data_IF_773932234618
#
_entry.id   IF_773932234618
#
_cell.length_a   1.000
_cell.length_b   1.000
_cell.length_c   1.000
_cell.angle_alpha   90.00
_cell.angle_beta   90.00
_cell.angle_gamma   90.00
#
_symmetry.space_group_name_H-M   'P 1'
#
loop_
_entity.id
_entity.type
_entity.pdbx_description
1 polymer ?
#
# COMPACT_ATOMS: atom_id res chain seq x y z
N UNK A 1 -43.93 17.60 58.67
CA UNK A 1 -42.93 18.44 59.64
C UNK A 1 -41.44 18.44 59.22
N UNK A 2 -41.27 19.86 58.53
CA UNK A 2 -40.04 19.69 58.13
C UNK A 2 -39.19 19.95 58.98
N UNK A 3 -37.53 19.16 58.70
CA UNK A 3 -36.18 20.32 59.21
C UNK A 3 -34.84 19.91 58.37
N UNK A 4 -34.39 20.61 57.54
CA UNK A 4 -33.36 20.13 56.60
C UNK A 4 -31.84 19.85 57.23
N UNK A 5 -31.81 19.20 56.80
CA UNK A 5 -30.09 18.75 57.18
C UNK A 5 -28.85 19.81 56.58
N UNK A 6 -28.51 20.69 57.66
CA UNK A 6 -27.87 21.88 57.56
C UNK A 6 -26.16 21.24 57.08
N UNK A 7 -25.55 21.60 56.14
CA UNK A 7 -24.02 21.08 55.90
C UNK A 7 -23.24 22.30 56.27
N UNK A 8 -22.95 22.31 57.59
CA UNK A 8 -21.73 23.18 57.32
C UNK A 8 -20.68 22.85 58.55
N UNK A 9 -20.37 21.83 59.13
CA UNK A 9 -19.95 21.18 60.47
C UNK A 9 -18.37 20.12 59.75
N UNK A 10 -18.31 19.78 58.42
CA UNK A 10 -17.50 18.77 57.93
C UNK A 10 -16.43 19.90 56.90
N UNK A 11 -16.26 20.87 56.82
CA UNK A 11 -15.44 21.22 56.35
C UNK A 11 -14.46 22.29 56.95
N UNK A 12 -14.64 22.34 58.74
CA UNK A 12 -13.63 23.23 59.28
C UNK A 12 -12.81 22.73 60.28
N UNK A 13 -12.50 21.14 60.27
CA UNK A 13 -11.46 20.60 61.05
C UNK A 13 -10.34 20.24 60.09
N UNK A 14 -9.76 20.69 59.03
CA UNK A 14 -8.72 20.63 58.11
C UNK A 14 -8.52 21.57 57.50
N UNK A 15 -8.43 22.67 57.93
CA UNK A 15 -8.12 24.12 57.21
C UNK A 15 -7.52 25.01 58.08
N UNK A 16 -6.81 24.98 59.07
CA UNK A 16 -6.14 25.01 60.35
C UNK A 16 -4.61 24.81 60.44
N UNK A 17 -3.80 24.99 59.78
CA UNK A 17 -2.42 25.31 59.91
C UNK A 17 -1.75 25.78 58.30
N UNK A 18 -2.54 26.33 57.03
CA UNK A 18 -1.46 26.16 56.16
C UNK A 18 -2.72 27.51 55.35
N UNK A 19 -2.31 28.65 56.54
CA UNK A 19 -2.67 30.22 56.33
C UNK A 19 -1.50 30.90 57.03
N UNK A 20 -1.16 31.74 56.07
CA UNK A 20 0.21 32.53 55.84
C UNK A 20 1.68 32.10 56.27
N UNK A 21 2.20 32.23 54.80
CA UNK A 21 2.84 33.16 54.63
C UNK A 21 3.30 33.13 52.91
N UNK A 22 2.05 33.76 52.24
CA UNK A 22 2.72 34.85 50.58
C UNK A 22 1.67 35.64 51.06
N UNK A 23 1.78 36.84 51.37
CA UNK A 23 1.86 38.30 50.83
C UNK A 23 2.64 39.44 51.73
N UNK A 24 2.88 40.07 51.19
CA UNK A 24 3.50 41.62 52.02
C UNK A 24 4.72 41.58 52.29
N UNK A 25 5.68 41.76 51.50
CA UNK A 25 6.38 43.29 51.35
C UNK A 25 7.96 42.86 50.42
N UNK A 26 7.52 43.74 49.37
CA UNK A 26 8.38 44.50 48.43
C UNK A 26 8.65 45.86 49.04
N UNK A 27 10.20 45.41 49.04
CA UNK A 27 11.00 46.99 49.29
C UNK A 27 12.35 47.19 50.45
N UNK A 28 13.21 46.29 50.50
CA UNK A 28 14.59 46.93 50.74
C UNK A 28 15.16 47.48 51.89
N UNK A 29 16.31 47.49 52.28
CA UNK A 29 17.81 46.96 51.32
C UNK A 29 18.74 46.50 52.20
N UNK A 30 19.98 46.28 51.12
CA UNK A 30 20.98 45.46 51.41
C UNK A 30 21.99 46.26 52.36
N UNK A 31 22.80 45.05 52.94
CA UNK A 31 23.89 45.35 53.80
C UNK A 31 25.11 44.68 53.55
N UNK A 32 26.48 44.73 53.45
CA UNK A 32 26.92 43.57 53.16
C UNK A 32 28.06 43.29 54.31
N UNK A 33 28.11 42.10 54.32
CA UNK A 33 29.34 41.59 54.85
C UNK A 33 30.43 40.55 54.17
N UNK A 34 31.58 41.06 53.97
CA UNK A 34 32.45 40.11 53.49
C UNK A 34 32.89 39.19 54.22
N UNK A 35 33.16 38.12 53.62
CA UNK A 35 34.15 36.90 53.82
C UNK A 35 35.08 36.28 53.10
N UNK A 36 36.35 36.52 53.75
CA UNK A 36 37.77 36.69 52.81
C UNK A 36 37.94 35.12 51.92
N UNK A 37 38.65 35.42 50.76
CA UNK A 37 39.00 34.68 50.25
C UNK A 37 39.64 33.37 50.70
N UNK A 38 39.19 32.05 50.76
CA UNK A 38 39.88 31.04 49.80
C UNK A 38 40.73 30.56 48.09
N UNK A 39 41.46 31.08 47.56
CA UNK A 39 41.57 30.71 46.25
C UNK A 39 41.80 29.15 46.22
N UNK A 40 40.26 28.84 45.92
CA UNK A 40 40.92 27.63 44.47
C UNK A 40 40.78 28.26 43.73
N UNK A 41 41.88 28.27 42.73
CA UNK A 41 41.74 28.60 41.21
C UNK A 41 41.25 27.91 40.69
N UNK A 42 40.00 28.55 40.15
CA UNK A 42 38.74 28.30 38.91
C UNK A 42 39.83 27.71 38.00
N UNK A 43 39.75 26.50 37.86
CA UNK A 43 40.58 25.47 36.71
C UNK A 43 40.18 26.05 35.62
N UNK A 44 41.18 26.99 34.83
CA UNK A 44 40.54 27.38 33.47
C UNK A 44 40.29 26.24 32.95
N UNK A 45 39.49 25.87 32.54
CA UNK A 45 39.02 24.46 31.56
C UNK A 45 39.90 24.96 30.28
N UNK A 46 40.08 24.10 29.81
CA UNK A 46 40.66 24.36 28.33
C UNK A 46 39.13 24.16 27.45
N UNK A 47 39.22 25.28 26.39
CA UNK A 47 38.66 25.63 25.40
C UNK A 47 39.13 26.24 24.59
N UNK A 48 39.75 25.31 23.36
CA UNK A 48 40.69 25.26 22.39
C UNK A 48 40.17 26.44 21.25
N UNK A 49 39.17 25.76 20.43
CA UNK A 49 38.35 26.35 19.72
C UNK A 49 37.47 27.86 20.23
N UNK A 50 37.21 27.89 21.12
CA UNK A 50 36.68 29.57 21.85
C UNK A 50 35.28 29.47 21.62
N UNK A 51 34.46 28.00 21.34
CA UNK A 51 33.05 28.11 21.07
C UNK A 51 32.09 28.24 22.45
N UNK A 52 32.88 28.05 23.89
CA UNK A 52 32.59 28.35 25.06
C UNK A 52 32.20 27.07 25.71
N UNK A 53 32.31 25.53 24.90
CA UNK A 53 31.92 24.09 25.79
C UNK A 53 33.85 23.67 25.83
N UNK A 54 33.84 23.28 26.81
CA UNK A 54 35.41 23.36 27.65
C UNK A 54 35.96 21.69 26.67
N UNK A 55 36.95 21.61 26.24
CA UNK A 55 37.81 20.18 25.70
C UNK A 55 37.37 19.28 26.26
N UNK A 56 36.74 18.69 27.42
CA UNK A 56 36.30 17.94 28.27
C UNK A 56 35.26 17.41 28.02
N UNK A 57 34.40 18.10 27.65
CA UNK A 57 32.59 18.02 27.34
C UNK A 57 32.40 18.28 25.77
N UNK A 58 33.16 18.37 25.39
CA UNK A 58 33.32 19.04 23.69
C UNK A 58 34.08 17.38 23.00
N UNK A 59 33.15 17.07 22.23
CA UNK A 59 33.53 16.02 20.69
C UNK A 59 33.91 16.41 19.61
N UNK A 60 34.27 17.77 19.66
CA UNK A 60 35.51 18.11 18.34
C UNK A 60 36.08 19.55 19.04
N UNK A 61 36.99 19.53 19.88
CA UNK A 61 37.47 20.52 20.36
C UNK A 61 38.26 21.60 19.63
N UNK A 62 38.99 21.00 18.51
CA UNK A 62 39.33 22.12 17.32
C UNK A 62 38.56 22.47 16.58
N UNK A 63 36.82 22.23 16.38
CA UNK A 63 36.05 22.96 15.37
C UNK A 63 34.59 23.58 16.16
N UNK A 64 34.98 25.29 16.22
CA UNK A 64 34.25 25.97 16.85
C UNK A 64 32.71 26.46 16.13
N UNK A 65 32.67 25.56 15.33
CA UNK A 65 31.07 25.09 14.75
C UNK A 65 30.43 23.64 15.43
N UNK A 66 31.06 23.07 16.25
CA UNK A 66 30.55 21.95 16.41
C UNK A 66 31.08 21.14 17.98
N UNK A 67 30.17 20.89 18.39
CA UNK A 67 30.81 21.05 20.04
C UNK A 67 30.12 19.26 20.42
N UNK A 68 29.36 18.42 19.30
CA UNK A 68 28.47 17.37 19.96
C UNK A 68 28.33 16.34 18.98
N UNK A 69 28.52 15.07 19.27
CA UNK A 69 28.11 14.06 18.15
C UNK A 69 27.19 13.25 18.49
N UNK A 70 25.62 13.31 18.50
CA UNK A 70 24.76 12.13 19.01
C UNK A 70 24.32 11.46 19.33
N UNK A 71 25.08 10.56 17.68
CA UNK A 71 24.92 9.23 17.37
C UNK A 71 26.31 8.65 17.49
N UNK A 72 27.27 9.59 17.41
CA UNK A 72 29.02 8.48 17.25
C UNK A 72 29.37 8.06 16.01
N UNK A 73 28.89 9.05 15.00
CA UNK A 73 28.91 8.93 13.80
C UNK A 73 30.35 9.50 13.28
N UNK A 74 31.15 10.76 13.95
CA UNK A 74 32.00 11.51 14.05
C UNK A 74 31.99 12.84 12.93
N UNK A 75 30.82 12.89 12.69
CA UNK A 75 29.97 14.14 12.52
C UNK A 75 29.20 15.14 13.22
N UNK A 76 29.57 16.31 13.66
CA UNK A 76 28.77 17.28 14.04
C UNK A 76 27.58 17.20 14.15
N UNK A 77 26.28 17.26 15.31
CA UNK A 77 25.29 17.82 15.65
C UNK A 77 24.74 18.88 14.69
N UNK A 78 25.83 20.10 13.90
CA UNK A 78 25.67 21.26 13.54
C UNK A 78 25.25 20.97 11.84
N UNK A 79 26.25 20.37 11.36
CA UNK A 79 26.23 20.00 10.26
C UNK A 79 25.97 18.51 9.62
N UNK A 80 25.52 17.67 10.57
CA UNK A 80 24.41 16.23 10.47
C UNK A 80 23.58 16.77 9.90
N UNK A 81 22.85 16.24 9.02
CA UNK A 81 21.56 16.70 8.55
C UNK A 81 20.90 15.26 9.37
N UNK A 82 21.67 14.58 9.70
CA UNK A 82 20.76 13.03 10.94
C UNK A 82 21.29 13.12 12.09
N UNK A 83 21.18 14.01 13.14
CA UNK A 83 21.74 14.25 14.37
C UNK A 83 21.79 12.88 15.42
N UNK A 84 20.69 12.03 14.64
CA UNK A 84 20.40 10.94 15.76
C UNK A 84 20.38 9.48 15.09
N UNK A 85 21.08 9.53 14.07
CA UNK A 85 20.93 8.17 13.06
C UNK A 85 22.48 8.05 12.59
N UNK A 86 23.15 7.08 13.30
CA UNK A 86 24.53 6.96 13.14
C UNK A 86 25.20 6.48 11.41
N UNK A 87 24.08 6.15 10.70
CA UNK A 87 24.12 5.34 9.37
C UNK A 87 23.86 6.54 8.44
N UNK A 88 23.36 7.76 8.66
CA UNK A 88 23.30 9.10 7.78
C UNK A 88 23.79 10.23 8.07
N UNK A 89 24.27 11.12 7.31
CA UNK A 89 24.90 12.10 7.73
C UNK A 89 24.55 13.69 6.31
N UNK A 90 23.84 13.07 5.43
CA UNK A 90 23.49 13.91 4.43
C UNK A 90 22.51 13.79 3.88
N UNK A 91 21.34 14.51 3.29
CA UNK A 91 20.45 14.92 2.77
C UNK A 91 20.10 16.04 1.53
N UNK A 92 20.93 15.22 0.52
CA UNK A 92 21.80 16.24 -0.70
C UNK A 92 20.51 16.73 -1.65
N UNK A 93 19.20 16.64 -1.57
CA UNK A 93 18.18 17.11 -2.50
C UNK A 93 17.28 17.49 -1.56
N UNK A 94 17.10 17.77 -0.16
CA UNK A 94 16.35 18.15 1.35
C UNK A 94 14.98 17.53 1.55
N UNK A 95 15.18 16.29 1.08
CA UNK A 95 13.21 15.61 0.84
C UNK A 95 13.37 14.84 2.14
N UNK A 96 14.22 14.76 3.19
CA UNK A 96 14.61 14.37 4.60
C UNK A 96 14.47 12.48 4.73
N UNK A 97 14.61 11.97 3.48
CA UNK A 97 15.71 10.89 3.34
C UNK A 97 16.96 10.66 3.33
N UNK A 98 17.70 10.33 4.17
CA UNK A 98 19.49 10.31 3.98
C UNK A 98 19.93 9.27 2.92
N UNK A 99 20.75 10.37 2.50
CA UNK A 99 22.14 9.96 0.86
C UNK A 99 22.46 8.49 0.90
N UNK A 100 22.27 7.42 2.08
CA UNK A 100 22.77 6.18 2.40
C UNK A 100 21.65 5.11 2.21
N UNK A 101 20.28 5.66 2.48
CA UNK A 101 19.04 4.87 2.45
C UNK A 101 18.19 5.25 1.35
N UNK A 102 18.57 6.74 0.50
CA UNK A 102 17.80 6.71 -0.35
C UNK A 102 18.40 6.64 -1.71
N UNK A 103 17.66 6.09 -2.89
CA UNK A 103 17.95 5.67 -4.02
C UNK A 103 18.09 6.79 -5.22
N UNK A 104 17.83 7.83 -4.76
CA UNK A 104 17.84 9.10 -5.56
C UNK A 104 18.21 10.44 -4.97
N UNK A 105 19.36 10.14 -4.18
CA UNK A 105 20.07 11.01 -3.49
C UNK A 105 19.77 12.53 -3.99
N UNK A 106 19.78 13.00 -4.92
CA UNK A 106 19.20 14.17 -6.09
C UNK A 106 18.29 14.29 -6.92
N UNK A 107 17.18 13.95 -6.29
CA UNK A 107 15.56 14.00 -6.96
C UNK A 107 14.49 13.98 -5.55
N UNK A 108 14.00 15.01 -5.21
CA UNK A 108 13.56 15.16 -3.67
C UNK A 108 12.37 14.75 -4.08
N UNK A 109 12.14 14.00 -5.25
CA UNK A 109 10.62 13.23 -5.39
C UNK A 109 10.53 11.97 -5.61
N UNK A 110 11.83 11.13 -5.33
CA UNK A 110 11.70 9.73 -5.87
C UNK A 110 12.68 9.58 -4.44
N UNK A 111 12.56 8.51 -3.91
CA UNK A 111 13.36 7.99 -2.85
C UNK A 111 13.68 6.81 -2.38
N UNK A 112 12.78 6.28 -3.34
CA UNK A 112 13.10 4.28 -3.63
C UNK A 112 12.58 4.06 -4.82
N UNK A 113 13.15 2.86 -5.08
CA UNK A 113 13.11 2.04 -6.68
C UNK A 113 12.89 0.75 -5.99
N UNK A 114 12.00 0.10 -5.88
CA UNK A 114 11.38 -1.13 -5.45
C UNK A 114 11.67 -2.45 -6.36
N UNK A 115 11.57 -1.96 -7.60
CA UNK A 115 12.12 -3.14 -8.92
C UNK A 115 13.25 -3.19 -9.71
N UNK A 116 14.20 -1.92 -9.23
CA UNK A 116 15.24 -1.75 -9.24
C UNK A 116 15.39 -1.60 -10.95
N UNK A 117 14.46 -0.96 -11.89
CA UNK A 117 14.91 -0.74 -13.27
C UNK A 117 15.29 0.73 -13.19
N UNK A 118 15.16 1.32 -12.59
CA UNK A 118 16.13 3.20 -12.61
C UNK A 118 15.03 3.53 -12.20
N UNK A 119 14.15 3.97 -12.33
CA UNK A 119 12.94 4.85 -12.24
C UNK A 119 12.21 5.26 -11.01
N UNK A 120 11.84 6.00 -10.50
CA UNK A 120 11.67 5.88 -8.99
C UNK A 120 10.09 5.75 -8.66
N UNK A 121 9.98 5.23 -7.80
CA UNK A 121 8.23 5.00 -7.39
C UNK A 121 7.59 5.80 -7.22
N UNK A 122 7.83 7.02 -7.54
CA UNK A 122 6.47 8.17 -7.54
C UNK A 122 6.15 8.32 -9.28
N UNK A 123 7.41 7.96 -9.92
CA UNK A 123 7.62 8.39 -11.71
C UNK A 123 7.04 7.14 -12.66
N UNK A 124 7.01 5.79 -11.56
CA UNK A 124 7.26 4.35 -12.18
C UNK A 124 5.18 3.85 -11.84
N UNK A 125 5.47 3.79 -13.17
CA UNK A 125 3.81 2.92 -13.60
C UNK A 125 3.36 2.01 -12.25
N UNK A 126 4.09 1.02 -12.48
CA UNK A 126 4.40 -0.25 -11.56
C UNK A 126 5.50 -0.65 -10.76
N UNK A 127 5.55 0.08 -9.60
CA UNK A 127 6.59 0.45 -8.42
C UNK A 127 7.60 -0.61 -7.93
N UNK A 128 7.47 -1.82 -8.61
CA UNK A 128 7.24 -3.35 -7.66
C UNK A 128 7.51 -4.58 -8.52
N UNK A 129 7.37 -4.21 -10.19
CA UNK A 129 7.46 -4.99 -10.95
C UNK A 129 8.36 -5.15 -12.02
N UNK A 130 9.08 -5.19 -11.64
CA UNK A 130 10.28 -4.84 -12.93
C UNK A 130 10.26 -5.94 -13.95
N UNK A 131 9.58 -5.14 -15.10
CA UNK A 131 9.51 -5.25 -16.85
C UNK A 131 10.75 -5.66 -17.30
N UNK A 132 11.06 -6.70 -17.26
CA UNK A 132 12.17 -7.01 -17.96
C UNK A 132 11.86 -7.84 -19.09
N UNK A 133 12.34 -7.79 -20.35
CA UNK A 133 12.30 -8.69 -21.18
C UNK A 133 13.41 -9.52 -21.98
N UNK A 134 13.53 -10.78 -21.67
CA UNK A 134 14.02 -11.87 -22.07
C UNK A 134 14.14 -12.04 -23.90
N UNK A 135 15.07 -12.18 -24.53
CA UNK A 135 15.11 -12.43 -25.92
C UNK A 135 16.06 -13.10 -26.23
N UNK A 136 16.06 -14.68 -26.56
CA UNK A 136 16.73 -15.49 -26.41
C UNK A 136 16.46 -15.98 -27.93
N UNK A 137 17.90 -15.57 -28.81
CA UNK A 137 18.00 -16.28 -30.37
C UNK A 137 18.55 -17.91 -30.10
N UNK A 138 17.79 -18.63 -31.02
CA UNK A 138 17.46 -19.88 -30.63
C UNK A 138 18.64 -20.60 -31.85
N UNK A 139 18.56 -20.45 -32.92
CA UNK A 139 18.96 -20.51 -34.14
C UNK A 139 18.82 -19.34 -35.30
N UNK A 140 19.41 -19.70 -36.61
CA UNK A 140 19.49 -19.05 -37.45
C UNK A 140 19.60 -19.68 -38.72
N UNK A 141 19.58 -19.32 -40.12
CA UNK A 141 19.58 -19.64 -41.35
C UNK A 141 19.60 -18.57 -42.39
N UNK A 142 20.87 -18.70 -42.64
CA UNK A 142 21.00 -17.03 -44.02
C UNK A 142 20.17 -18.07 -45.55
N UNK A 143 19.67 -17.86 -46.51
CA UNK A 143 18.77 -18.55 -47.81
C UNK A 143 18.73 -18.30 -48.88
N UNK A 144 19.59 -16.83 -49.25
CA UNK A 144 19.77 -16.49 -50.25
C UNK A 144 21.34 -16.14 -50.43
N UNK A 145 21.91 -16.13 -51.17
CA UNK A 145 23.12 -15.27 -51.48
C UNK A 145 23.12 -13.61 -50.70
N UNK A 146 24.03 -13.78 -49.85
CA UNK A 146 24.24 -12.03 -49.14
C UNK A 146 25.82 -11.93 -49.78
N UNK A 147 26.53 -13.03 -50.45
CA UNK A 147 27.72 -12.49 -50.76
C UNK A 147 28.27 -12.67 -51.96
N UNK A 148 29.46 -12.88 -52.73
CA UNK A 148 29.75 -13.81 -54.02
C UNK A 148 30.02 -14.68 -53.72
N UNK A 149 30.20 -15.14 -52.58
CA UNK A 149 30.84 -16.98 -52.21
C UNK A 149 29.89 -17.93 -51.41
N UNK A 150 29.66 -18.92 -51.86
CA UNK A 150 28.83 -19.75 -50.83
C UNK A 150 29.08 -19.39 -49.25
N UNK A 151 29.82 -18.71 -48.60
CA UNK A 151 30.08 -18.63 -47.21
C UNK A 151 29.89 -17.70 -46.45
N UNK A 152 29.08 -16.89 -45.68
CA UNK A 152 28.74 -15.92 -44.92
C UNK A 152 29.33 -16.29 -43.16
N UNK A 153 29.86 -14.83 -42.92
CA UNK A 153 30.15 -14.76 -41.77
C UNK A 153 29.57 -13.47 -40.69
N UNK A 154 28.21 -14.58 -39.97
CA UNK A 154 26.91 -14.06 -39.48
C UNK A 154 27.29 -13.07 -38.18
N UNK A 155 26.98 -12.48 -37.95
CA UNK A 155 26.64 -12.00 -36.41
C UNK A 155 25.24 -11.58 -36.10
N UNK A 156 24.88 -11.08 -34.84
CA UNK A 156 23.56 -10.32 -34.40
C UNK A 156 24.20 -8.68 -34.01
N UNK A 157 23.50 -7.91 -33.73
CA UNK A 157 23.19 -7.25 -33.04
C UNK A 157 21.63 -7.13 -32.75
N UNK A 158 21.50 -6.67 -31.46
CA UNK A 158 20.65 -5.64 -30.40
C UNK A 158 20.67 -4.27 -30.26
N UNK A 159 19.31 -3.70 -30.45
CA UNK A 159 19.24 -2.80 -30.21
C UNK A 159 17.92 -2.13 -29.35
N UNK A 160 17.63 -0.55 -28.45
CA UNK A 160 17.14 -0.64 -27.87
C UNK A 160 16.82 0.69 -28.39
N UNK A 161 15.55 1.23 -28.48
CA UNK A 161 15.13 2.66 -28.90
C UNK A 161 16.31 3.36 -29.98
N UNK A 162 16.90 2.22 -30.83
CA UNK A 162 17.76 3.19 -32.12
C UNK A 162 19.22 3.21 -30.94
N UNK A 163 19.18 2.93 -29.84
CA UNK A 163 21.01 2.48 -29.44
C UNK A 163 21.37 1.22 -29.57
N UNK A 164 22.57 0.59 -29.56
CA UNK A 164 23.04 -0.66 -30.07
C UNK A 164 23.08 -1.29 -28.23
N UNK A 165 22.48 -2.18 -27.77
CA UNK A 165 22.90 -2.72 -26.37
C UNK A 165 24.15 -4.05 -26.52
N UNK A 166 24.07 -4.28 -27.46
CA UNK A 166 24.51 -5.96 -27.13
C UNK A 166 24.69 -6.41 -29.07
N UNK A 167 25.84 -7.52 -29.11
CA UNK A 167 26.42 -7.97 -30.29
C UNK A 167 26.25 -9.62 -29.99
N UNK A 168 25.78 -10.25 -30.33
CA UNK A 168 25.85 -12.07 -30.16
C UNK A 168 26.69 -12.63 -31.36
N UNK A 169 27.32 -13.02 -30.99
CA UNK A 169 28.88 -13.95 -32.13
C UNK A 169 29.19 -15.04 -31.12
N UNK A 170 29.67 -15.90 -32.10
CA UNK A 170 30.46 -17.04 -31.67
C UNK A 170 32.01 -16.92 -31.16
N UNK A 171 31.10 -16.72 -29.56
CA UNK A 171 32.65 -16.59 -28.79
C UNK A 171 34.16 -15.88 -29.37
N UNK A 172 33.39 -14.81 -29.43
CA UNK A 172 34.56 -13.60 -29.80
C UNK A 172 34.50 -13.74 -31.83
N UNK A 173 34.20 -14.81 -32.61
CA UNK A 173 34.25 -14.76 -33.67
C UNK A 173 33.05 -15.09 -34.65
N UNK A 174 32.44 -14.31 -35.69
CA UNK A 174 32.07 -14.67 -36.70
C UNK A 174 31.23 -16.07 -36.65
N UNK A 175 29.73 -16.33 -37.13
CA UNK A 175 29.73 -17.78 -37.53
C UNK A 175 29.65 -18.20 -39.02
N UNK A 176 30.74 -18.86 -39.04
CA UNK A 176 30.64 -19.51 -40.97
C UNK A 176 29.80 -20.29 -40.99
N UNK A 177 28.68 -20.18 -42.21
CA UNK A 177 27.78 -20.25 -42.34
C UNK A 177 27.61 -20.95 -43.75
N UNK A 178 27.14 -22.22 -43.89
CA UNK A 178 26.88 -22.54 -45.47
C UNK A 178 25.08 -21.90 -45.74
N UNK A 179 25.08 -21.64 -47.02
CA UNK A 179 23.57 -20.76 -47.33
C UNK A 179 22.90 -22.20 -47.63
N UNK A 180 21.58 -21.91 -46.78
CA UNK A 180 20.16 -23.02 -46.56
C UNK A 180 20.53 -23.82 -45.33
N UNK A 181 21.86 -24.04 -44.64
CA UNK A 181 22.35 -24.53 -43.13
C UNK A 181 21.63 -24.09 -42.20
N UNK A 182 20.85 -24.39 -40.99
CA UNK A 182 20.81 -23.78 -39.49
C UNK A 182 22.08 -23.81 -38.39
N UNK A 183 21.64 -22.92 -37.77
CA UNK A 183 22.99 -22.73 -36.74
C UNK A 183 22.73 -22.37 -35.81
N UNK A 184 22.59 -22.98 -34.37
CA UNK A 184 22.48 -22.90 -33.50
C UNK A 184 23.27 -21.40 -32.62
N UNK A 185 22.14 -20.00 -32.11
CA UNK A 185 23.02 -19.64 -31.22
C UNK A 185 22.51 -19.18 -29.52
N UNK A 186 21.80 -19.65 -29.23
CA UNK A 186 20.82 -20.29 -28.08
C UNK A 186 21.82 -19.07 -27.14
N UNK A 187 22.08 -17.67 -27.52
CA UNK A 187 22.42 -16.73 -26.67
C UNK A 187 21.17 -15.78 -26.65
N UNK A 188 21.10 -14.81 -25.27
CA UNK A 188 19.93 -14.35 -24.54
C UNK A 188 20.40 -13.02 -24.33
N UNK A 189 19.87 -11.92 -24.57
CA UNK A 189 19.44 -10.74 -24.07
C UNK A 189 18.61 -10.35 -23.17
N UNK A 190 18.27 -9.86 -22.19
CA UNK A 190 17.68 -9.20 -21.30
C UNK A 190 17.37 -7.45 -21.13
N UNK A 191 16.44 -6.89 -21.18
CA UNK A 191 16.22 -5.75 -20.88
C UNK A 191 15.56 -5.34 -19.94
N UNK A 192 15.46 -4.04 -19.45
CA UNK A 192 14.61 -4.02 -18.44
C UNK A 192 14.06 -2.84 -18.94
N UNK A 193 12.33 -2.53 -19.21
CA UNK A 193 11.73 -2.03 -19.42
C UNK A 193 11.11 -0.88 -18.31
N UNK A 194 11.59 0.33 -18.80
CA UNK A 194 11.24 1.46 -18.08
C UNK A 194 9.91 1.75 -18.05
N UNK A 195 9.02 1.67 -17.17
CA UNK A 195 7.74 1.39 -17.00
C UNK A 195 7.32 2.73 -17.17
N UNK A 196 7.43 3.59 -17.49
CA UNK A 196 7.13 4.84 -17.24
C UNK A 196 5.67 5.83 -18.07
N UNK A 197 5.16 6.65 -17.94
CA UNK A 197 3.99 6.82 -18.73
C UNK A 197 4.73 7.91 -20.13
N UNK A 198 6.25 8.41 -19.50
CA UNK A 198 6.78 8.88 -20.92
C UNK A 198 7.24 8.45 -22.04
N UNK A 199 7.49 7.30 -21.82
CA UNK A 199 7.63 6.58 -23.26
C UNK A 199 6.97 5.20 -23.32
N UNK A 200 5.94 5.32 -23.90
CA UNK A 200 4.83 4.51 -24.31
C UNK A 200 5.54 3.49 -24.73
N UNK A 201 6.22 3.48 -25.68
CA UNK A 201 7.12 2.06 -26.43
C UNK A 201 8.43 1.53 -26.40
N UNK A 202 8.81 0.76 -25.88
CA UNK A 202 10.18 0.59 -26.03
C UNK A 202 10.30 -0.23 -27.27
N UNK A 203 11.26 -0.06 -28.41
CA UNK A 203 11.02 -0.98 -29.36
C UNK A 203 12.31 -1.71 -29.41
N UNK A 204 12.56 -2.87 -29.71
CA UNK A 204 13.87 -3.86 -29.70
C UNK A 204 13.91 -4.19 -30.95
N UNK A 205 15.42 -4.42 -31.34
CA UNK A 205 15.49 -4.57 -33.13
C UNK A 205 16.46 -5.56 -33.06
N UNK A 206 16.36 -7.19 -33.52
CA UNK A 206 17.53 -8.15 -33.86
C UNK A 206 17.79 -7.60 -35.38
N UNK A 207 19.50 -7.57 -35.51
CA UNK A 207 19.45 -7.05 -36.93
C UNK A 207 20.65 -8.54 -36.85
N UNK A 208 20.18 -9.03 -38.27
CA UNK A 208 21.27 -10.07 -38.63
C UNK A 208 22.58 -9.24 -39.56
N UNK A 209 24.02 -9.60 -39.67
CA UNK A 209 24.75 -8.70 -40.30
C UNK A 209 25.77 -9.77 -41.04
N UNK A 210 26.22 -9.88 -42.32
CA UNK A 210 27.16 -10.65 -42.79
C UNK A 210 28.31 -9.71 -43.00
N UNK A 211 29.30 -10.28 -41.92
CA UNK A 211 30.69 -9.57 -41.95
C UNK A 211 31.81 -9.31 -43.44
N UNK A 212 31.80 -8.39 -43.74
CA UNK A 212 32.65 -8.37 -45.00
C UNK A 212 34.18 -7.81 -44.72
N UNK A 213 34.84 -8.20 -45.11
CA UNK A 213 36.38 -8.24 -45.09
C UNK A 213 37.13 -7.03 -45.67
N UNK A 214 36.31 -6.15 -46.38
CA UNK A 214 36.67 -5.30 -47.57
C UNK A 214 35.99 -4.40 -47.74
N UNK A 215 34.47 -4.53 -47.28
CA UNK A 215 33.40 -3.86 -47.36
C UNK A 215 32.69 -3.44 -46.08
N UNK A 216 32.04 -2.79 -46.02
CA UNK A 216 30.80 -2.30 -44.76
C UNK A 216 29.92 -3.88 -44.68
N UNK A 217 29.47 -3.96 -43.73
CA UNK A 217 29.06 -5.17 -43.21
C UNK A 217 27.56 -5.28 -43.60
N UNK A 218 27.02 -6.14 -44.67
CA UNK A 218 25.45 -6.24 -44.90
C UNK A 218 24.42 -6.70 -44.04
N UNK A 219 23.77 -5.74 -43.95
CA UNK A 219 22.27 -6.30 -42.88
C UNK A 219 21.56 -7.32 -43.83
N UNK A 220 21.36 -8.28 -43.38
CA UNK A 220 20.70 -9.49 -44.15
C UNK A 220 18.62 -9.22 -43.72
N UNK A 221 18.10 -9.33 -44.47
CA UNK A 221 16.64 -9.13 -44.77
C UNK A 221 15.98 -10.60 -44.36
N UNK A 222 15.99 -10.48 -42.90
CA UNK A 222 14.85 -11.57 -42.34
C UNK A 222 13.80 -11.50 -41.66
N UNK A 223 12.98 -10.32 -42.51
CA UNK A 223 11.57 -9.72 -42.32
C UNK A 223 11.00 -9.65 -43.31
N UNK A 224 10.49 -9.96 -44.51
CA UNK A 224 10.10 -9.59 -45.56
C UNK A 224 10.50 -8.36 -46.00
N UNK A 225 11.83 -8.16 -46.38
CA UNK A 225 11.60 -6.88 -47.14
C UNK A 225 12.41 -5.61 -45.76
N UNK A 226 12.57 -6.37 -44.82
CA UNK A 226 13.47 -5.47 -43.73
C UNK A 226 14.53 -6.46 -42.64
N UNK A 227 15.77 -5.71 -42.90
CA UNK A 227 16.94 -5.92 -42.26
C UNK A 227 16.45 -6.16 -40.46
N UNK A 228 15.42 -6.06 -39.76
CA UNK A 228 15.37 -6.53 -38.21
C UNK A 228 13.99 -7.05 -37.78
N UNK A 229 14.34 -8.24 -36.88
CA UNK A 229 12.82 -8.43 -36.21
C UNK A 229 12.94 -7.23 -35.58
N UNK A 230 11.55 -6.80 -35.33
CA UNK A 230 10.92 -5.41 -34.93
C UNK A 230 10.08 -5.69 -33.54
N UNK A 231 10.64 -5.65 -32.40
CA UNK A 231 9.58 -6.38 -31.01
C UNK A 231 9.46 -4.89 -30.52
N UNK A 232 7.95 -4.60 -30.39
CA UNK A 232 7.31 -3.63 -29.58
C UNK A 232 7.20 -3.89 -28.26
N UNK A 233 7.56 -3.35 -27.23
CA UNK A 233 7.10 -3.62 -25.97
C UNK A 233 5.89 -2.13 -26.01
N UNK A 234 4.55 -2.39 -25.21
CA UNK A 234 4.10 -1.24 -24.53
C UNK A 234 4.19 -0.93 -23.13
N UNK A 235 4.34 -0.14 -22.57
CA UNK A 235 5.81 -0.16 -21.59
C UNK A 235 4.12 0.21 -20.78
N UNK A 236 3.01 0.48 -20.96
CA UNK A 236 2.00 1.66 -19.45
C UNK A 236 0.96 -0.01 -20.01
N UNK A 237 0.88 -1.08 -21.18
CA UNK A 237 -0.21 -1.76 -21.31
C UNK A 237 0.23 -3.23 -20.93
N UNK A 238 1.64 -3.61 -20.63
CA UNK A 238 2.66 -4.86 -20.37
C UNK A 238 2.13 -5.85 -21.64
N UNK A 239 2.22 -5.32 -22.84
CA UNK A 239 1.95 -5.76 -23.70
C UNK A 239 2.77 -5.74 -25.24
N UNK A 240 3.19 -7.00 -25.66
CA UNK A 240 4.22 -6.89 -27.09
C UNK A 240 3.07 -6.93 -27.92
N UNK A 241 3.40 -6.23 -29.01
CA UNK A 241 2.82 -5.99 -30.59
C UNK A 241 4.04 -6.05 -31.48
N UNK A 242 3.83 -6.96 -32.39
CA UNK A 242 4.77 -7.38 -33.42
C UNK A 242 5.83 -8.61 -32.55
N UNK A 243 5.96 -9.88 -33.62
CA UNK A 243 6.94 -10.55 -33.16
C UNK A 243 6.52 -11.39 -32.65
N UNK A 244 5.34 -12.53 -32.35
CA UNK A 244 4.83 -13.87 -31.94
C UNK A 244 6.46 -14.85 -31.73
N UNK A 245 6.30 -15.52 -30.38
CA UNK A 245 7.27 -16.37 -30.64
C UNK A 245 7.32 -17.68 -31.26
N UNK A 246 8.97 -17.54 -31.80
CA UNK A 246 8.36 -18.65 -33.01
C UNK A 246 9.86 -18.32 -34.26
N UNK A 247 8.82 -17.56 -35.72
CA UNK A 247 9.76 -17.45 -36.65
C UNK A 247 10.13 -16.20 -37.14
N UNK A 248 11.04 -15.33 -37.65
CA UNK A 248 10.87 -14.25 -38.47
C UNK A 248 12.05 -14.67 -40.05
N UNK A 249 11.38 -14.30 -40.85
CA UNK A 249 11.58 -14.66 -42.19
C UNK A 249 11.53 -14.06 -43.17
N UNK A 250 12.89 -13.39 -43.88
CA UNK A 250 12.81 -12.31 -44.91
C UNK A 250 13.81 -13.46 -45.98
N UNK A 251 13.90 -12.11 -47.43
CA UNK A 251 14.13 -12.83 -48.37
C UNK A 251 15.76 -13.99 -48.23
N UNK A 252 16.74 -13.12 -47.57
CA UNK A 252 18.04 -13.32 -47.17
C UNK A 252 18.28 -14.09 -45.69
N UNK A 253 17.41 -14.12 -45.08
CA UNK A 253 17.44 -14.68 -43.50
C UNK A 253 16.53 -15.46 -43.00
N UNK A 254 16.41 -16.35 -42.09
CA UNK A 254 15.85 -16.92 -41.15
C UNK A 254 15.95 -16.83 -39.54
N UNK A 255 15.24 -16.12 -38.77
CA UNK A 255 15.80 -16.32 -37.54
C UNK A 255 14.54 -16.85 -36.05
N UNK A 256 15.06 -17.65 -35.34
CA UNK A 256 13.86 -18.41 -34.20
C UNK A 256 14.24 -17.85 -33.07
N UNK A 257 13.50 -17.68 -32.41
CA UNK A 257 13.61 -16.85 -31.22
C UNK A 257 12.50 -16.75 -30.42
N UNK A 258 13.22 -16.92 -29.15
CA UNK A 258 11.76 -16.98 -27.71
C UNK A 258 11.94 -15.86 -27.10
N UNK A 259 10.84 -15.23 -26.67
CA UNK A 259 10.76 -13.96 -26.03
C UNK A 259 9.74 -14.81 -24.25
N UNK A 260 10.55 -14.43 -23.45
CA UNK A 260 10.17 -14.40 -22.21
C UNK A 260 10.27 -13.55 -21.23
N UNK A 261 9.34 -13.44 -20.61
CA UNK A 261 8.94 -12.63 -19.51
C UNK A 261 9.23 -12.88 -17.97
N UNK A 262 9.78 -12.41 -16.59
CA UNK A 262 9.78 -12.31 -15.53
C UNK A 262 8.56 -12.82 -14.97
N UNK A 263 8.08 -14.20 -14.60
CA UNK A 263 6.46 -14.60 -13.87
C UNK A 263 6.77 -13.44 -12.46
N UNK A 264 5.54 -12.38 -12.83
CA UNK A 264 5.30 -11.27 -11.73
C UNK A 264 5.57 -11.84 -10.70
N UNK A 265 7.21 -11.69 -10.26
CA UNK A 265 7.14 -11.33 -8.97
C UNK A 265 5.85 -10.17 -8.09
N UNK A 266 5.42 -10.74 -7.57
CA UNK A 266 4.36 -10.05 -7.19
C UNK A 266 5.51 -9.16 -5.51
N UNK A 267 4.96 -7.36 -5.75
CA UNK A 267 6.01 -7.28 -4.62
C UNK A 267 5.39 -7.58 -3.08
N UNK A 268 5.95 -7.09 -1.83
CA UNK A 268 5.61 -7.30 -0.53
C UNK A 268 4.65 -6.57 -0.84
N UNK A 269 3.46 -6.98 -0.40
CA UNK A 269 2.03 -6.10 -0.47
C UNK A 269 1.77 -5.23 0.66
N UNK A 270 1.97 -3.99 0.18
CA UNK A 270 1.66 -2.91 1.36
C UNK A 270 0.65 -3.08 2.49
N UNK A 271 0.85 -3.05 3.82
CA UNK A 271 -0.97 -3.49 4.21
C UNK A 271 -1.14 -2.20 5.43
N UNK A 272 -2.08 -1.97 5.48
CA UNK A 272 -2.79 -0.73 6.60
C UNK A 272 -2.64 -2.25 7.84
N UNK A 273 -1.76 -2.26 9.01
CA UNK A 273 -2.07 -2.53 9.89
C UNK A 273 -3.35 -2.33 11.31
N UNK A 274 -4.33 -2.68 11.17
CA UNK A 274 -5.52 -1.98 11.73
C UNK A 274 -5.51 -2.90 13.68
N UNK A 275 -6.03 -2.16 14.40
CA UNK A 275 -6.08 -2.89 15.54
C UNK A 275 -7.37 -2.66 16.35
N UNK A 276 -8.41 -3.45 16.27
CA UNK A 276 -9.81 -3.43 16.42
C UNK A 276 -10.03 -3.65 17.92
N UNK A 277 -10.54 -3.09 18.85
CA UNK A 277 -11.15 -3.27 20.25
C UNK A 277 -12.33 -3.25 20.58
N UNK A 278 -13.38 -4.22 20.84
CA UNK A 278 -14.56 -4.52 21.29
C UNK A 278 -14.83 -4.86 22.66
N UNK A 279 -16.52 -4.97 22.90
CA UNK A 279 -17.01 -5.01 24.31
C UNK A 279 -17.73 -6.24 23.49
N UNK A 280 -17.90 -7.90 24.37
CA UNK A 280 -18.63 -8.39 24.40
C UNK A 280 -18.91 -9.74 25.21
N UNK A 281 -20.08 -10.14 26.28
CA UNK A 281 -20.39 -10.50 27.25
C UNK A 281 -19.54 -10.11 28.06
N UNK A 282 -19.41 -9.24 28.44
CA UNK A 282 -18.46 -8.35 29.29
C UNK A 282 -17.25 -8.65 29.35
N UNK A 283 -16.56 -8.25 28.40
CA UNK A 283 -14.99 -9.11 28.29
C UNK A 283 -15.03 -8.09 26.80
N UNK A 284 -13.08 -7.62 26.92
CA UNK A 284 -12.87 -6.92 26.48
C UNK A 284 -11.83 -7.49 25.12
N UNK A 285 -12.49 -7.73 23.62
CA UNK A 285 -11.88 -8.48 22.29
C UNK A 285 -11.04 -7.34 21.79
N UNK A 286 -9.46 -7.85 21.33
CA UNK A 286 -8.54 -7.42 20.24
C UNK A 286 -8.52 -8.49 19.05
N UNK A 287 -8.47 -7.48 17.87
CA UNK A 287 -8.16 -8.43 16.77
C UNK A 287 -7.72 -7.66 15.75
N UNK A 288 -6.17 -7.55 15.62
CA UNK A 288 -5.06 -7.42 14.52
C UNK A 288 -5.55 -7.70 13.24
N UNK A 289 -5.54 -7.00 12.41
CA UNK A 289 -6.09 -7.14 10.39
C UNK A 289 -5.22 -6.17 9.63
N UNK A 290 -4.28 -6.74 8.92
CA UNK A 290 -3.47 -6.53 7.99
C UNK A 290 -4.16 -6.60 6.49
N UNK A 291 -4.62 -4.98 6.08
CA UNK A 291 -5.27 -4.84 4.99
C UNK A 291 -4.61 -4.20 4.16
N UNK A 292 -4.47 -4.39 2.71
CA UNK A 292 -3.55 -4.50 1.13
C UNK A 292 -4.25 -3.01 1.39
N UNK A 293 -3.17 -2.01 0.94
CA UNK A 293 -3.03 -0.76 0.32
C UNK A 293 -3.66 -0.59 -0.67
N UNK A 294 -3.08 -1.55 -1.77
CA UNK A 294 -3.90 -1.87 -2.94
C UNK A 294 -5.10 -2.16 -3.43
N UNK A 295 -5.30 -3.01 -2.47
CA UNK A 295 -6.90 -3.07 -2.50
C UNK A 295 -8.20 -2.02 -1.93
N UNK A 296 -7.70 -1.09 -0.80
CA UNK A 296 -7.95 0.12 -0.46
C UNK A 296 -8.30 0.62 -1.78
N UNK A 297 -7.15 1.03 -1.93
CA UNK A 297 -6.62 2.40 -3.13
C UNK A 297 -7.73 1.39 -4.66
N UNK A 298 -8.00 0.40 -4.72
CA UNK A 298 -8.70 -0.31 -5.69
C UNK A 298 -10.27 0.07 -5.69
N UNK A 299 -10.82 0.45 -3.97
CA UNK A 299 -12.25 0.67 -3.59
C UNK A 299 -12.20 1.74 -3.69
N UNK A 300 -11.79 2.88 -3.30
CA UNK A 300 -11.66 4.55 -3.54
C UNK A 300 -11.72 4.70 -4.87
N UNK A 301 -10.89 4.14 -5.85
CA UNK A 301 -11.05 4.15 -7.28
C UNK A 301 -11.94 3.30 -8.48
N UNK A 302 -12.86 2.76 -7.37
CA UNK A 302 -13.65 2.10 -8.30
C UNK A 302 -14.73 2.94 -9.07
N UNK A 303 -15.11 2.67 -10.03
CA UNK A 303 -16.26 3.10 -11.20
C UNK A 303 -17.27 2.87 -10.86
N UNK A 304 -17.59 2.28 -9.95
CA UNK A 304 -18.89 1.93 -9.33
C UNK A 304 -19.80 2.96 -8.66
N UNK A 305 -20.76 2.87 -9.37
CA UNK A 305 -22.15 3.95 -8.84
C UNK A 305 -21.76 3.47 -7.49
N UNK A 306 -22.02 4.61 -6.37
CA UNK A 306 -22.32 4.75 -4.84
C UNK A 306 -23.26 5.10 -4.43
N UNK A 307 -24.39 5.10 -5.53
CA UNK A 307 -25.67 5.46 -4.79
C UNK A 307 -26.10 4.27 -5.65
N UNK A 308 -26.20 2.95 -5.36
CA UNK A 308 -26.97 1.63 -5.79
C UNK A 308 -27.68 1.54 -6.10
N UNK A 309 -28.63 2.00 -4.93
CA UNK A 309 -30.14 2.34 -4.63
C UNK A 309 -31.42 2.53 -5.95
N UNK A 310 -30.47 3.57 -6.48
CA UNK A 310 -30.75 4.22 -8.07
C UNK A 310 -31.05 3.05 -9.12
N UNK A 311 -30.11 2.26 -8.81
CA UNK A 311 -29.99 1.17 -9.63
C UNK A 311 -30.46 -0.54 -9.34
N UNK A 312 -30.65 -0.32 -8.28
CA UNK A 312 -31.60 -1.23 -7.66
C UNK A 312 -30.76 -2.70 -6.86
N UNK A 313 -31.10 -3.57 -6.77
CA UNK A 313 -30.75 -4.70 -5.72
C UNK A 313 -30.29 -5.30 -6.13
N UNK A 314 -29.55 -5.44 -7.41
CA UNK A 314 -28.51 -6.41 -7.76
C UNK A 314 -27.27 -5.41 -7.35
N UNK A 315 -27.33 -4.32 -7.90
CA UNK A 315 -26.56 -3.40 -7.30
C UNK A 315 -25.65 -2.82 -5.46
N UNK A 316 -26.95 -2.94 -4.91
CA UNK A 316 -26.93 -2.62 -3.49
C UNK A 316 -26.52 -4.66 -2.85
N UNK A 317 -26.79 -5.13 -3.72
CA UNK A 317 -26.04 -6.31 -3.47
C UNK A 317 -25.06 -6.61 -3.36
N UNK A 318 -24.30 -6.20 -4.72
CA UNK A 318 -22.73 -5.96 -4.96
C UNK A 318 -21.98 -5.74 -3.85
N UNK A 319 -21.96 -5.03 -3.07
CA UNK A 319 -21.18 -4.34 -2.08
C UNK A 319 -20.96 -5.19 -0.61
N UNK A 320 -21.78 -6.09 -0.90
CA UNK A 320 -21.42 -6.93 0.45
C UNK A 320 -20.39 -8.18 -0.58
N UNK A 321 -19.32 -7.46 -0.15
CA UNK A 321 -18.34 -8.36 -0.60
C UNK A 321 -17.89 -9.28 -0.41
N UNK A 322 -18.26 -10.32 -0.01
CA UNK A 322 -17.86 -11.50 1.39
C UNK A 322 -16.87 -12.56 0.96
N UNK A 323 -16.46 -12.72 -0.73
CA UNK A 323 -15.44 -13.48 -1.22
C UNK A 323 -14.25 -12.56 -1.38
N UNK A 324 -14.00 -11.00 -0.50
CA UNK A 324 -12.70 -10.86 -0.27
C UNK A 324 -11.84 -11.34 0.25
N UNK A 325 -10.65 -11.86 0.36
CA UNK A 325 -9.84 -12.32 0.95
C UNK A 325 -9.39 -11.44 2.39
N UNK A 326 -9.71 -10.24 1.85
CA UNK A 326 -9.48 -9.46 3.79
C UNK A 326 -10.41 -10.09 4.69
N UNK A 327 -11.97 -9.68 4.14
CA UNK A 327 -13.17 -9.97 4.77
C UNK A 327 -12.79 -11.82 4.96
N UNK A 328 -12.52 -12.58 4.59
CA UNK A 328 -12.44 -14.11 4.76
C UNK A 328 -11.25 -14.14 5.68
N UNK A 329 -10.33 -13.63 5.97
CA UNK A 329 -9.43 -13.60 7.06
C UNK A 329 -9.72 -12.96 8.51
N UNK A 330 -10.29 -11.70 7.93
CA UNK A 330 -11.04 -11.23 9.18
C UNK A 330 -12.26 -12.32 9.94
N UNK A 331 -12.85 -12.82 9.10
CA UNK A 331 -13.58 -14.24 9.43
C UNK A 331 -12.81 -15.37 10.50
N UNK A 332 -11.91 -15.51 9.70
CA UNK A 332 -10.85 -16.63 9.89
C UNK A 332 -10.67 -15.88 11.45
N UNK A 333 -10.27 -14.95 11.68
CA UNK A 333 -9.62 -14.29 12.98
C UNK A 333 -10.91 -14.15 14.17
N UNK A 334 -12.24 -13.82 13.67
CA UNK A 334 -13.39 -14.13 14.64
C UNK A 334 -13.64 -15.13 14.78
N UNK A 335 -14.04 -16.07 14.20
CA UNK A 335 -14.13 -17.84 14.53
C UNK A 335 -12.90 -18.41 15.75
N UNK A 336 -11.83 -17.82 15.18
CA UNK A 336 -10.67 -18.32 16.48
C UNK A 336 -10.99 -17.56 17.68
N UNK A 337 -11.17 -16.65 17.72
CA UNK A 337 -11.38 -15.37 18.86
C UNK A 337 -12.67 -16.22 19.47
N UNK A 338 -13.85 -16.48 18.99
CA UNK A 338 -15.01 -17.06 19.33
C UNK A 338 -14.68 -18.71 19.35
N UNK A 339 -13.83 -19.04 19.59
CA UNK A 339 -13.65 -20.44 19.21
C UNK A 339 -14.50 -20.87 20.77
N UNK A 340 -15.80 -21.68 20.25
CA UNK A 340 -16.58 -22.51 21.16
C UNK A 340 -17.94 -21.56 21.28
N UNK A 341 -18.19 -20.72 20.61
CA UNK A 341 -19.48 -20.06 20.60
C UNK A 341 -19.90 -20.61 20.06
N UNK A 342 -22.10 -20.69 20.02
CA UNK A 342 -22.49 -21.52 19.03
C UNK A 342 -22.87 -20.56 18.23
N UNK A 343 -24.07 -20.75 17.05
CA UNK A 343 -24.23 -19.45 15.90
C UNK A 343 -24.65 -18.28 16.18
N UNK A 344 -25.22 -18.46 17.97
CA UNK A 344 -26.06 -17.12 18.13
C UNK A 344 -25.33 -15.89 18.70
N UNK A 345 -24.21 -17.04 19.76
CA UNK A 345 -22.99 -16.05 19.88
C UNK A 345 -22.26 -15.72 19.36
N UNK A 346 -21.96 -16.69 18.33
CA UNK A 346 -20.84 -16.07 16.73
C UNK A 346 -21.91 -14.58 16.02
N UNK A 347 -23.05 -14.71 15.86
CA UNK A 347 -23.82 -13.78 15.31
C UNK A 347 -23.98 -12.42 16.11
N UNK A 348 -24.00 -12.54 17.04
CA UNK A 348 -24.04 -11.36 18.06
C UNK A 348 -22.29 -10.94 18.94
N UNK A 349 -21.42 -12.03 18.49
CA UNK A 349 -20.13 -11.39 18.72
C UNK A 349 -19.94 -10.45 17.22
N UNK A 350 -19.87 -11.44 16.37
CA UNK A 350 -19.39 -10.26 14.77
C UNK A 350 -20.35 -9.10 14.75
N UNK A 351 -21.68 -9.11 15.84
CA UNK A 351 -22.65 -7.94 15.09
C UNK A 351 -21.78 -6.49 16.36
N UNK A 352 -21.60 -7.12 17.23
CA UNK A 352 -21.23 -6.40 18.73
C UNK A 352 -19.60 -5.78 18.29
N UNK A 353 -18.69 -6.70 17.78
CA UNK A 353 -17.91 -6.04 16.22
C UNK A 353 -17.65 -4.76 15.39
N UNK A 354 -18.93 -4.87 14.41
CA UNK A 354 -19.47 -4.20 14.10
C UNK A 354 -20.16 -3.23 14.56
N UNK A 355 -20.98 -2.91 15.32
CA UNK A 355 -21.46 -1.75 16.58
C UNK A 355 -20.50 -0.77 17.36
N UNK A 356 -19.51 -1.31 17.26
CA UNK A 356 -18.60 -0.85 18.08
C UNK A 356 -17.03 -0.44 17.27
N UNK A 357 -16.87 -0.87 15.90
CA UNK A 357 -15.98 -0.78 15.34
C UNK A 357 -16.11 0.83 13.85
N UNK A 358 -17.10 0.59 13.76
CA UNK A 358 -17.93 1.87 12.68
C UNK A 358 -18.31 3.14 14.13
N UNK A 359 -17.52 4.42 13.65
CA UNK A 359 -17.90 5.55 13.96
C UNK A 359 -19.31 5.94 13.53
N UNK A 360 -19.98 6.04 13.59
CA UNK A 360 -21.31 7.06 12.60
C UNK A 360 -20.46 8.35 12.31
N UNK A 361 -20.97 8.25 11.47
CA UNK A 361 -20.49 9.22 10.25
C UNK A 361 -21.36 9.88 9.31
N UNK A 362 -22.09 10.73 8.69
CA UNK A 362 -22.97 10.78 7.67
C UNK A 362 -21.47 10.96 6.30
N UNK A 363 -22.36 10.71 5.09
CA UNK A 363 -21.28 10.59 4.07
C UNK A 363 -21.41 12.38 3.43
N UNK A 364 -22.43 13.00 3.82
CA UNK A 364 -21.71 14.39 3.92
C UNK A 364 -20.80 14.91 4.57
N UNK A 365 -20.85 14.61 5.59
CA UNK A 365 -19.45 15.12 6.59
C UNK A 365 -17.96 14.14 6.19
N UNK A 366 -18.07 13.07 5.76
CA UNK A 366 -16.64 11.72 5.65
C UNK A 366 -16.30 12.38 4.07
N UNK A 367 -17.32 11.77 3.05
CA UNK A 367 -17.00 11.70 1.86
C UNK A 367 -17.46 13.59 0.75
N UNK A 368 -18.00 14.16 1.60
CA UNK A 368 -18.53 15.60 1.21
C UNK A 368 -19.76 15.25 -0.46
N UNK A 369 -20.44 14.18 -0.26
CA UNK A 369 -21.72 13.66 -1.18
C UNK A 369 -22.81 13.69 -0.04
N UNK A 370 -24.02 13.32 -1.16
CA UNK A 370 -25.27 12.83 -0.22
C UNK A 370 -25.59 11.44 -0.03
N UNK A 371 -24.72 10.64 -0.50
CA UNK A 371 -24.61 9.46 -0.46
C UNK A 371 -23.56 9.00 -0.65
N UNK A 372 -22.77 7.73 0.06
CA UNK A 372 -21.64 6.87 -0.67
C UNK A 372 -21.36 5.84 0.03
N UNK A 373 -22.12 4.71 -0.76
CA UNK A 373 -21.74 3.26 0.06
C UNK A 373 -20.52 3.00 -0.39
N UNK A 374 -19.98 2.70 0.62
CA UNK A 374 -18.22 2.25 1.16
C UNK A 374 -18.28 0.60 0.94
N UNK A 375 -17.43 0.01 0.63
CA UNK A 375 -16.71 -1.68 0.64
C UNK A 375 -16.48 -1.93 1.83
N UNK A 376 -16.43 -2.93 2.10
CA UNK A 376 -16.19 -3.45 3.67
C UNK A 376 -14.37 -3.31 3.90
N UNK A 377 -13.80 -3.16 3.07
CA UNK A 377 -12.65 -2.81 3.21
C UNK A 377 -12.33 -1.04 3.59
N UNK A 378 -13.16 0.03 2.84
CA UNK A 378 -13.15 1.01 3.29
C UNK A 378 -13.38 1.29 4.31
N UNK A 379 -14.02 0.65 5.16
CA UNK A 379 -14.71 0.89 6.38
C UNK A 379 -13.95 0.30 7.31
N UNK A 380 -13.38 -0.99 7.32
CA UNK A 380 -12.44 -1.54 7.76
C UNK A 380 -10.72 -0.70 8.18
N UNK A 381 -10.51 -0.17 6.76
CA UNK A 381 -9.59 0.96 6.87
C UNK A 381 -9.57 2.32 7.62
N UNK A 382 -10.92 2.73 7.46
CA UNK A 382 -11.34 4.33 7.65
C UNK A 382 -12.25 4.47 9.21
N UNK A 383 -12.66 3.25 9.57
CA UNK A 383 -13.53 2.71 10.43
C UNK A 383 -14.94 4.07 11.13
N UNK A 384 -15.19 4.37 10.29
CA UNK A 384 -16.42 4.96 9.97
C UNK A 384 -17.13 4.49 8.65
N UNK A 385 -18.77 5.34 8.85
CA UNK A 385 -19.74 4.94 7.64
C UNK A 385 -20.95 4.75 8.54
N UNK A 386 -21.99 5.03 7.96
CA UNK A 386 -23.71 5.03 8.46
C UNK A 386 -24.12 3.68 8.01
N UNK A 387 -25.41 3.59 7.98
CA UNK A 387 -26.78 2.46 8.04
C UNK A 387 -25.82 1.50 7.12
N UNK A 388 -26.11 1.89 5.92
CA UNK A 388 -25.54 1.30 4.95
C UNK A 388 -24.35 0.40 4.88
N UNK A 389 -22.90 1.48 5.31
CA UNK A 389 -22.07 0.69 5.60
C UNK A 389 -22.01 -0.37 6.43
N UNK A 390 -22.52 0.62 7.50
CA UNK A 390 -22.35 -0.70 9.06
C UNK A 390 -23.32 -2.03 8.58
N UNK A 391 -24.09 -1.66 7.53
CA UNK A 391 -24.72 -3.64 7.36
C UNK A 391 -24.06 -4.30 6.03
N UNK A 392 -23.40 -3.06 5.44
CA UNK A 392 -22.80 -4.56 4.49
C UNK A 392 -21.67 -4.90 4.91
N UNK A 393 -20.96 -4.17 5.29
CA UNK A 393 -19.75 -4.93 5.93
C UNK A 393 -20.48 -6.33 6.96
N UNK A 394 -21.25 -6.28 7.90
CA UNK A 394 -21.66 -7.14 8.60
C UNK A 394 -22.79 -8.36 7.48
N UNK A 395 -22.79 -8.15 7.19
CA UNK A 395 -23.43 -9.03 5.82
C UNK A 395 -22.68 -9.73 5.43
N UNK A 396 -21.37 -9.13 4.82
CA UNK A 396 -20.37 -9.58 4.45
C UNK A 396 -19.27 -10.54 5.39
N UNK A 397 -19.63 -10.17 6.26
CA UNK A 397 -18.71 -10.83 7.36
C UNK A 397 -19.63 -12.29 7.84
N UNK A 398 -20.93 -12.48 7.89
CA UNK A 398 -21.77 -13.26 8.00
C UNK A 398 -22.03 -13.90 7.08
N UNK A 399 -22.51 -13.58 6.00
CA UNK A 399 -21.93 -14.35 4.68
C UNK A 399 -21.12 -15.40 4.52
N UNK A 400 -19.44 -14.28 4.46
CA UNK A 400 -18.56 -15.12 4.43
C UNK A 400 -18.47 -16.28 5.85
N UNK A 401 -18.75 -15.99 6.85
CA UNK A 401 -19.25 -17.48 8.04
C UNK A 401 -19.68 -17.97 7.58
N UNK A 402 -20.43 -18.65 6.15
CA UNK A 402 -21.41 -19.50 5.63
C UNK A 402 -22.81 -19.38 5.97
N UNK A 403 -23.75 -18.22 6.72
CA UNK A 403 -24.42 -18.16 6.75
C UNK A 403 -25.47 -17.36 5.92
N UNK A 404 -26.93 -17.92 5.43
CA UNK A 404 -27.62 -17.17 4.67
C UNK A 404 -28.26 -15.22 5.03
N UNK A 405 -27.86 -14.54 4.32
CA UNK A 405 -28.05 -13.40 5.07
C UNK A 405 -29.34 -12.24 3.73
N UNK A 406 -29.68 -11.29 4.15
CA UNK A 406 -30.09 -10.63 3.18
C UNK A 406 -29.91 -8.94 4.11
N UNK A 407 -29.67 -8.03 2.88
CA UNK A 407 -29.61 -6.38 3.40
C UNK A 407 -31.52 -6.34 3.83
N UNK A 408 -31.86 -5.99 4.55
CA UNK A 408 -33.33 -5.22 4.82
C UNK A 408 -33.18 -3.83 4.90
N UNK A 409 -34.06 -3.22 3.86
CA UNK A 409 -34.00 -1.47 3.49
C UNK A 409 -35.56 -1.37 4.13
N UNK A 410 -35.33 -0.07 5.13
CA UNK A 410 -36.57 0.68 5.70
C UNK A 410 -36.61 2.04 5.19
N UNK A 411 -38.22 2.15 5.59
CA UNK A 411 -38.28 3.89 4.97
C UNK A 411 -38.89 4.17 6.56
N UNK A 412 -38.51 5.12 7.48
CA UNK A 412 -38.95 5.48 8.61
C UNK A 412 -39.24 6.94 8.58
N UNK A 413 -39.24 8.03 9.87
CA UNK A 413 -40.16 8.76 9.94
C UNK A 413 -39.62 9.89 8.98
N UNK A 414 -40.01 10.86 8.47
CA UNK A 414 -39.42 11.77 7.11
C UNK A 414 -39.44 11.04 6.06
N UNK A 415 -39.51 9.97 5.72
CA UNK A 415 -38.73 9.53 4.53
C UNK A 415 -37.34 9.33 4.66
N UNK A 416 -36.61 8.94 5.67
CA UNK A 416 -34.87 9.15 5.91
C UNK A 416 -35.47 6.94 5.39
N UNK A 417 -34.20 6.74 4.36
CA UNK A 417 -33.32 5.16 4.83
C UNK A 417 -33.10 4.84 6.14
N UNK A 418 -33.11 3.66 6.31
CA UNK A 418 -32.39 2.94 7.22
C UNK A 418 -32.04 1.04 6.75
N UNK A 419 -31.12 0.88 6.61
CA UNK A 419 -30.45 -0.36 6.44
C UNK A 419 -30.10 -0.87 7.51
N UNK A 420 -30.54 -2.31 6.88
CA UNK A 420 -30.22 -3.24 8.31
C UNK A 420 -30.12 -4.64 7.98
N UNK A 421 -29.87 -5.66 8.69
CA UNK A 421 -29.43 -7.34 7.90
C UNK A 421 -30.29 -8.14 8.79
N UNK A 422 -30.39 -9.00 7.92
CA UNK A 422 -31.36 -10.37 8.20
C UNK A 422 -30.44 -11.13 8.13
N UNK A 423 -30.61 -12.32 9.16
CA UNK A 423 -29.66 -13.55 9.08
C UNK A 423 -30.24 -14.78 9.07
N UNK A 424 -30.46 -15.63 8.86
CA UNK A 424 -31.25 -16.80 8.41
C UNK A 424 -30.35 -17.67 9.32
N UNK A 425 -31.19 -18.39 10.45
CA UNK A 425 -30.77 -19.62 11.04
C UNK A 425 -31.62 -20.60 11.03
N UNK A 426 -31.34 -21.85 10.88
CA UNK A 426 -31.71 -23.24 11.10
C UNK A 426 -32.84 -23.23 12.59
N UNK A 427 -32.38 -22.74 13.82
CA UNK A 427 -32.98 -22.72 14.83
C UNK A 427 -33.35 -21.44 14.83
N UNK A 428 -34.80 -22.16 15.17
CA UNK A 428 -35.88 -20.71 15.79
C UNK A 428 -35.39 -20.33 17.23
N UNK A 429 -35.00 -19.20 16.97
CA UNK A 429 -35.12 -18.07 18.04
C UNK A 429 -36.40 -16.87 18.38
N UNK A 430 -36.26 -16.88 19.97
CA UNK A 430 -37.34 -15.76 20.43
C UNK A 430 -36.75 -14.31 19.62
N UNK A 431 -37.50 -13.21 19.08
CA UNK A 431 -37.09 -12.30 18.14
C UNK A 431 -38.09 -11.93 17.42
N UNK A 432 -37.94 -10.63 16.52
CA UNK A 432 -38.08 -10.34 15.35
C UNK A 432 -37.24 -10.54 14.26
N UNK A 433 -38.11 -11.25 13.37
CA UNK A 433 -37.89 -12.00 11.86
C UNK A 433 -38.48 -11.77 10.89
N UNK A 434 -38.26 -11.51 9.43
CA UNK A 434 -39.06 -11.21 8.60
C UNK A 434 -39.27 -12.46 7.66
N UNK A 435 -39.98 -13.13 7.37
CA UNK A 435 -40.22 -14.20 6.34
C UNK A 435 -39.84 -13.93 4.88
N UNK A 436 -39.06 -14.32 4.44
CA UNK A 436 -38.56 -14.67 2.84
C UNK A 436 -38.38 -15.73 2.16
N UNK A 437 -39.04 -16.47 0.83
CA UNK A 437 -39.17 -17.51 0.61
C UNK A 437 -39.18 -18.42 1.76
N UNK A 438 -40.08 -18.87 2.77
CA UNK A 438 -40.42 -19.62 3.72
C UNK A 438 -39.14 -19.86 4.84
N UNK A 439 -38.55 -19.14 4.45
CA UNK A 439 -37.62 -18.93 5.42
C UNK A 439 -37.45 -17.68 6.15
N UNK A 440 -36.76 -17.67 7.94
CA UNK A 440 -36.86 -16.84 8.88
C UNK A 440 -35.33 -15.88 8.69
N UNK A 441 -35.15 -14.79 8.16
CA UNK A 441 -34.52 -13.72 8.60
C UNK A 441 -34.62 -13.02 10.08
N UNK A 442 -34.00 -13.29 11.13
CA UNK A 442 -33.83 -12.49 11.93
C UNK A 442 -33.05 -10.89 12.17
N UNK A 443 -33.76 -10.02 12.34
CA UNK A 443 -33.18 -8.83 12.39
C UNK A 443 -31.68 -8.72 13.42
N UNK A 444 -31.29 -7.69 12.59
CA UNK A 444 -29.59 -7.27 13.08
C UNK A 444 -29.69 -5.90 12.72
N UNK A 445 -29.69 -4.83 13.79
CA UNK A 445 -29.23 -3.33 13.99
C UNK A 445 -27.92 -3.68 13.90
N UNK A 446 -27.20 -2.83 12.66
CA UNK A 446 -26.40 -2.67 12.91
C UNK A 446 -25.20 -1.30 13.05
N UNK A 447 -25.94 -0.25 13.01
CA UNK A 447 -25.51 0.91 13.53
C UNK A 447 -25.89 1.15 14.83
N UNK A 448 -26.63 1.05 15.43
CA UNK A 448 -27.14 0.98 17.07
C UNK A 448 -26.71 0.00 17.53
N UNK A 449 -25.74 0.76 18.83
CA UNK A 449 -24.76 -0.53 19.81
C UNK A 449 -26.49 -1.20 20.85
N UNK A 450 -25.74 -2.14 21.09
CA UNK A 450 -26.14 -3.49 22.58
C UNK A 450 -27.48 -4.11 21.70
N UNK A 451 -28.05 -3.68 20.46
CA UNK A 451 -28.70 -5.11 20.03
C UNK A 451 -28.67 -6.09 19.40
N UNK A 452 -29.06 -7.29 19.96
CA UNK A 452 -28.42 -8.39 19.45
C UNK A 452 -29.72 -9.06 18.83
N UNK A 453 -29.16 -9.97 17.96
CA UNK A 453 -29.66 -10.99 16.87
C UNK A 453 -31.29 -10.93 17.54
N UNK A 454 -32.19 -10.79 16.82
CA UNK A 454 -33.77 -10.16 16.73
C UNK A 454 -34.51 -9.23 17.43
N UNK A 455 -33.16 -8.61 18.47
CA UNK A 455 -33.90 -7.27 18.44
C UNK A 455 -34.46 -5.80 17.94
N UNK A 456 -35.15 -5.58 17.57
CA UNK A 456 -35.64 -4.30 17.10
C UNK A 456 -35.50 -3.33 17.25
N UNK A 457 -35.18 -2.19 17.02
CA UNK A 457 -35.38 -0.84 17.41
C UNK A 457 -37.06 -0.07 17.47
N UNK A 458 -37.60 0.47 17.90
CA UNK A 458 -38.69 0.60 18.32
C UNK A 458 -39.89 1.59 17.06
N UNK A 459 -38.23 2.34 16.53
CA UNK A 459 -38.92 3.12 15.31
C UNK A 459 -38.84 2.21 13.97
N UNK A 460 -38.07 1.45 13.97
CA UNK A 460 -38.37 0.50 12.73
C UNK A 460 -39.29 -0.48 12.41
N UNK A 461 -40.13 -0.02 11.33
CA UNK A 461 -41.84 -0.37 10.91
C UNK A 461 -41.55 -2.45 11.11
N UNK A 462 -42.57 -2.70 10.66
CA UNK A 462 -43.00 -4.30 11.19
C UNK A 462 -42.34 -5.19 9.65
N UNK A 463 -42.41 -4.26 8.68
CA UNK A 463 -42.04 -4.89 7.24
C UNK A 463 -41.01 -3.83 6.34
N UNK A 464 -39.91 -4.51 5.52
CA UNK A 464 -38.99 -3.66 4.96
C UNK A 464 -39.62 -3.65 3.62
N UNK A 465 -39.65 -2.06 3.31
CA UNK A 465 -40.02 -1.81 1.75
C UNK A 465 -39.23 -2.73 1.40
N UNK A 466 -38.21 -3.33 1.27
CA UNK A 466 -37.28 -4.05 0.04
C UNK A 466 -35.92 -5.44 1.14
N UNK A 467 -36.51 -6.11 0.37
CA UNK A 467 -35.51 -7.30 0.65
C UNK A 467 -34.41 -7.79 -0.13
N UNK A 468 -33.27 -7.52 -0.06
CA UNK A 468 -32.40 -7.51 -0.94
C UNK A 468 -31.31 -8.95 -0.69
N UNK A 469 -31.61 -10.28 -1.28
CA UNK A 469 -31.00 -11.42 -0.75
C UNK A 469 -29.88 -11.14 -1.52
N UNK A 470 -28.71 -11.94 -0.82
CA UNK A 470 -26.84 -12.09 -1.04
C UNK A 470 -27.06 -13.69 -1.41
N UNK A 471 -26.87 -13.38 -3.16
CA UNK A 471 -26.45 -14.71 -3.19
C UNK A 471 -25.10 -15.78 -3.30
#
# INVERSE_FOLDING_TARGET
MNLRFNTSILRYMLLLIVATIILVSLFLPVENTNIPNTSTSKKKIKDTDGDGIPDNEDTFPDDPSEWKDSDGDGVGDNSDSFPYDPTEQKDSDGDGVGDNSDTFPYDPKEQKDYDHDGIGNNADINPYVNLSITITIQRFKVTSHVDLFRRAQVYFEIWVNGEKKQVFNNNGRYWRVWIGREEIVDQSFTYDIPDTTKEKYTTIEIKMFDHDFLTEDDPIDVNNGKEAVIIRFNNVKNVVSGGNNGISKGEQGVIWYNISYPSEITPPEEYYTRLYRWIFQNKTWSLKLDIPVSKYKWCLNSKVNREPQLEGIDAMASFVTYRDKTVETLVDKLRTLGKGFDDIDYINFALSFVQQIVRYTDDNVSKGEEEYWRYPIEILVEMEGDCEDSAVLFASIIKASNYNVSLLFYVIENNTGHLAVGVNLDTAIDGYYILYNDSRYYYCETTSMGYLLGDKPSGIPDKPEMVIPIR
#
